data_IF_037036433461
#
_entry.id   IF_037036433461
#
_cell.length_a   1.000
_cell.length_b   1.000
_cell.length_c   1.000
_cell.angle_alpha   90.00
_cell.angle_beta   90.00
_cell.angle_gamma   90.00
#
_symmetry.space_group_name_H-M   'P 1'
#
loop_
_entity.id
_entity.type
_entity.pdbx_description
1 polymer ?
#
# COMPACT_ATOMS: atom_id res chain seq x y z
N UNK A 1 6.80 12.16 1.48
CA UNK A 1 5.29 11.48 1.47
C UNK A 1 4.53 10.54 1.07
N UNK A 2 4.09 9.92 1.55
CA UNK A 2 3.65 8.97 1.20
C UNK A 2 1.91 8.70 1.07
N UNK A 3 1.62 8.34 -0.27
CA UNK A 3 0.19 8.28 -0.76
C UNK A 3 -0.61 7.19 -1.06
N UNK A 4 -1.95 7.17 -1.23
CA UNK A 4 -2.25 5.70 -1.52
C UNK A 4 -3.40 6.31 -2.63
N UNK A 5 -3.47 6.08 -3.84
CA UNK A 5 -4.60 5.96 -5.27
C UNK A 5 -5.44 4.55 -5.38
N UNK A 6 -6.62 4.75 -5.05
CA UNK A 6 -7.42 3.70 -5.14
C UNK A 6 -7.70 3.87 -6.65
N UNK A 7 -8.74 2.60 -7.28
CA UNK A 7 -9.28 2.25 -8.04
C UNK A 7 -8.30 2.28 -8.91
N UNK A 8 -7.27 2.25 -9.48
CA UNK A 8 -5.89 2.10 -10.32
C UNK A 8 -6.07 1.08 -11.46
N UNK A 9 -6.44 0.92 -12.57
CA UNK A 9 -6.65 0.18 -12.90
C UNK A 9 -5.21 -0.83 -13.22
N UNK A 10 -5.59 -2.12 -13.14
CA UNK A 10 -4.45 -3.74 -12.84
C UNK A 10 -3.76 -3.90 -14.39
N UNK A 11 -3.75 -3.05 -15.18
CA UNK A 11 -3.54 -2.91 -16.70
C UNK A 11 -2.27 -2.20 -16.43
N UNK A 12 -2.14 -1.68 -15.85
CA UNK A 12 -1.03 -0.27 -14.78
C UNK A 12 0.22 -0.95 -14.56
N UNK A 13 1.39 -1.11 -15.02
CA UNK A 13 2.85 -2.01 -14.46
C UNK A 13 3.23 -0.91 -13.85
N UNK A 14 3.19 -0.91 -12.25
CA UNK A 14 4.24 0.04 -11.55
C UNK A 14 5.66 0.06 -11.68
N UNK A 15 6.00 -1.29 -12.13
CA UNK A 15 7.84 -1.80 -12.12
C UNK A 15 8.17 -1.29 -13.81
N UNK A 16 6.87 -0.80 -14.90
CA UNK A 16 7.76 -0.75 -15.89
C UNK A 16 8.52 0.45 -16.04
N UNK A 17 9.84 0.64 -17.47
CA UNK A 17 10.48 1.73 -17.04
C UNK A 17 9.69 3.16 -17.18
N UNK A 18 8.63 2.66 -17.60
CA UNK A 18 7.69 4.14 -18.07
C UNK A 18 6.80 4.74 -16.92
N UNK A 19 6.62 3.81 -15.89
CA UNK A 19 5.48 3.95 -15.11
C UNK A 19 5.24 5.54 -14.26
N UNK A 20 6.62 5.87 -14.09
CA UNK A 20 6.67 7.11 -13.69
C UNK A 20 6.09 8.33 -14.53
N UNK A 21 6.51 8.08 -15.56
CA UNK A 21 6.94 8.90 -17.53
C UNK A 21 5.38 9.28 -17.30
N UNK A 22 4.01 7.60 -17.35
CA UNK A 22 3.08 7.85 -17.63
C UNK A 22 2.37 8.44 -16.38
N UNK A 23 2.44 8.25 -15.09
CA UNK A 23 1.82 9.04 -14.32
C UNK A 23 2.15 10.61 -13.96
N UNK A 24 3.27 11.17 -14.49
CA UNK A 24 3.49 12.42 -14.58
C UNK A 24 2.52 12.86 -16.42
N UNK A 25 2.45 12.44 -17.14
CA UNK A 25 2.17 12.79 -18.37
C UNK A 25 0.39 12.94 -18.42
N UNK A 26 -0.12 12.25 -17.64
CA UNK A 26 -1.51 12.59 -17.49
C UNK A 26 -1.71 13.16 -16.27
N UNK A 27 -0.81 13.50 -14.98
CA UNK A 27 -1.15 15.02 -14.02
C UNK A 27 0.01 16.01 -13.97
N UNK A 28 0.57 16.44 -15.26
CA UNK A 28 1.59 17.25 -15.46
C UNK A 28 1.30 18.79 -14.73
N UNK A 29 0.12 19.06 -14.56
CA UNK A 29 -0.42 20.03 -13.80
C UNK A 29 -0.31 20.25 -12.00
N UNK A 30 0.19 18.85 -11.70
CA UNK A 30 0.12 19.18 -10.67
C UNK A 30 1.30 18.21 -9.84
N UNK A 31 2.06 17.24 -10.74
CA UNK A 31 3.64 16.52 -10.37
C UNK A 31 4.35 17.35 -11.38
N UNK A 32 5.39 18.30 -10.78
CA UNK A 32 6.29 19.37 -11.59
C UNK A 32 7.12 18.48 -12.96
N UNK A 33 7.66 17.07 -12.22
CA UNK A 33 8.38 16.07 -13.00
C UNK A 33 8.11 15.10 -12.62
N UNK A 34 8.63 14.01 -13.60
CA UNK A 34 8.73 12.37 -13.17
C UNK A 34 9.45 12.06 -12.03
N UNK A 35 10.50 13.05 -11.75
CA UNK A 35 11.57 12.43 -10.61
C UNK A 35 10.79 12.80 -9.12
N UNK A 36 9.91 13.72 -9.10
CA UNK A 36 9.03 13.97 -7.96
C UNK A 36 8.12 13.10 -7.56
N UNK A 37 8.48 11.71 -8.23
CA UNK A 37 7.57 10.19 -8.01
C UNK A 37 9.03 9.44 -8.15
N UNK A 38 9.21 9.11 -6.22
CA UNK A 38 9.77 8.63 -5.91
C UNK A 38 9.80 7.12 -6.29
N UNK A 39 8.81 6.59 -6.02
CA UNK A 39 8.52 5.30 -5.80
C UNK A 39 7.20 4.91 -6.01
N UNK A 40 6.63 4.14 -6.60
CA UNK A 40 5.23 3.76 -7.42
C UNK A 40 5.25 1.91 -6.61
N UNK A 41 4.06 1.40 -6.04
CA UNK A 41 4.15 0.01 -6.46
C UNK A 41 2.83 -0.52 -5.75
N UNK A 42 2.01 -1.46 -5.56
CA UNK A 42 1.02 -1.82 -5.33
C UNK A 42 0.95 -1.99 -3.89
N UNK A 43 -0.31 -1.88 -3.36
CA UNK A 43 -0.45 -1.79 -1.93
C UNK A 43 -0.23 -2.93 -1.63
N UNK A 44 -1.18 -3.99 -2.17
CA UNK A 44 -1.19 -5.69 -2.02
C UNK A 44 -0.06 -6.33 -3.17
N UNK A 45 0.36 -7.10 -2.76
CA UNK A 45 0.89 -8.06 -3.83
C UNK A 45 -0.60 -8.81 -5.04
N UNK A 46 -0.44 -8.79 -6.25
CA UNK A 46 -1.51 -9.31 -6.78
C UNK A 46 -1.04 -10.64 -6.91
N UNK A 47 -1.98 -11.22 -5.61
CA UNK A 47 -1.83 -12.56 -5.30
C UNK A 47 -2.33 -13.49 -5.98
N UNK A 48 -3.27 -13.21 -7.34
CA UNK A 48 -3.98 -14.30 -7.38
C UNK A 48 -4.42 -14.37 -9.10
N UNK A 49 -3.39 -14.66 -10.38
CA UNK A 49 -4.11 -14.46 -11.40
C UNK A 49 -5.69 -15.19 -11.62
N UNK A 50 -5.54 -16.24 -10.97
CA UNK A 50 -7.56 -16.54 -11.19
C UNK A 50 -9.02 -15.38 -11.27
N UNK A 51 -8.21 -14.42 -10.03
CA UNK A 51 -9.23 -13.06 -10.15
C UNK A 51 -8.82 -11.77 -10.66
N UNK A 52 -9.06 -11.91 -11.60
CA UNK A 52 -8.92 -10.98 -12.23
C UNK A 52 -9.83 -9.31 -12.04
N UNK A 53 -9.43 -8.77 -10.98
CA UNK A 53 -9.52 -7.98 -10.61
C UNK A 53 -9.35 -6.51 -11.92
N UNK A 54 -10.15 -5.24 -11.81
CA UNK A 54 -10.34 -4.77 -13.28
C UNK A 54 -9.17 -3.47 -12.00
N UNK A 55 -9.55 -3.40 -10.81
CA UNK A 55 -8.79 -2.30 -10.24
C UNK A 55 -8.18 -2.52 -8.60
N UNK A 56 -7.19 -1.95 -8.20
CA UNK A 56 -6.53 -2.09 -7.29
C UNK A 56 -6.05 -0.83 -6.64
N UNK A 57 -5.22 -0.99 -5.60
CA UNK A 57 -4.50 0.29 -4.92
C UNK A 57 -3.57 0.31 -5.22
N UNK A 58 -2.89 1.91 -5.53
CA UNK A 58 -1.17 2.20 -5.82
C UNK A 58 -0.66 2.88 -4.41
N UNK A 59 0.20 2.59 -4.27
CA UNK A 59 1.25 3.52 -2.80
C UNK A 59 2.31 4.41 -4.28
N UNK A 60 2.07 5.74 -3.75
CA UNK A 60 2.99 6.43 -4.28
C UNK A 60 4.00 7.27 -3.73
N UNK A 61 5.54 7.18 -3.42
CA UNK A 61 6.02 8.05 -2.76
C UNK A 61 6.56 9.72 -3.77
N UNK A 62 6.13 10.70 -2.98
CA UNK A 62 7.26 11.75 -3.35
C UNK A 62 7.31 12.51 -2.97
N UNK A 63 8.27 13.08 -3.78
CA UNK A 63 9.20 14.36 -2.68
C UNK A 63 8.88 15.67 -2.26
N UNK A 64 7.88 15.82 -2.36
CA UNK A 64 7.16 17.27 -1.91
C UNK A 64 5.70 17.12 -1.47
N UNK A 65 5.62 17.59 -0.01
CA UNK A 65 4.04 17.35 0.06
C UNK A 65 3.35 18.10 -0.40
N UNK A 66 3.33 19.35 -1.11
CA UNK A 66 2.13 19.77 -1.91
C UNK A 66 2.13 19.39 -3.32
N UNK A 67 2.73 17.98 -3.57
CA UNK A 67 1.67 17.72 -4.79
C UNK A 67 1.53 16.44 -4.04
N UNK A 68 1.36 16.13 -2.77
CA UNK A 68 0.74 15.06 -1.94
C UNK A 68 -0.49 15.84 -1.96
N UNK A 69 -0.91 17.05 -0.89
CA UNK A 69 -1.90 17.24 -0.82
C UNK A 69 -2.73 17.91 -2.01
N UNK A 70 -2.07 18.52 -3.12
CA UNK A 70 -2.97 18.56 -4.23
C UNK A 70 -3.18 17.36 -4.84
N UNK A 71 -2.60 16.10 -4.95
CA UNK A 71 -3.06 15.19 -5.59
C UNK A 71 -4.35 14.24 -4.46
N UNK A 72 -4.16 14.70 -3.08
CA UNK A 72 -5.34 14.58 -2.09
C UNK A 72 -6.20 15.09 -2.88
N UNK A 73 -6.31 16.42 -3.23
CA UNK A 73 -7.72 17.13 -3.25
C UNK A 73 -7.81 17.15 -4.94
N UNK A 74 -6.91 17.33 -5.67
CA UNK A 74 -7.47 16.77 -7.50
C UNK A 74 -7.76 15.28 -7.98
N UNK A 75 -7.27 14.14 -7.40
CA UNK A 75 -7.09 12.90 -7.58
C UNK A 75 -6.07 12.76 -8.56
N UNK A 76 -5.78 11.35 -8.85
CA UNK A 76 -4.46 11.15 -9.95
C UNK A 76 -5.35 10.16 -11.03
N UNK A 77 -5.34 11.59 -12.09
CA UNK A 77 -5.33 10.73 -13.49
C UNK A 77 -4.23 9.39 -13.84
N UNK A 78 -4.88 8.23 -14.55
CA UNK A 78 -4.08 7.13 -14.43
C UNK A 78 -4.57 6.41 -15.81
N UNK A 79 -4.40 6.22 -17.01
CA UNK A 79 -5.25 5.38 -18.04
C UNK A 79 -6.78 5.93 -18.60
N UNK A 80 -6.57 7.16 -18.28
CA UNK A 80 -8.36 7.56 -18.41
C UNK A 80 -9.07 7.51 -16.99
N UNK A 81 -8.30 7.10 -15.98
CA UNK A 81 -9.25 6.82 -14.98
C UNK A 81 -8.83 8.05 -14.01
N UNK A 82 -10.19 8.38 -13.37
CA UNK A 82 -9.80 9.16 -12.47
C UNK A 82 -9.90 8.38 -10.87
N UNK A 83 -8.46 7.97 -10.00
CA UNK A 83 -8.24 7.28 -9.11
C UNK A 83 -8.05 8.06 -7.71
N UNK A 84 -9.12 8.68 -6.88
CA UNK A 84 -8.73 9.32 -5.77
C UNK A 84 -7.62 9.06 -5.03
N UNK A 85 -6.91 9.91 -4.50
CA UNK A 85 -5.77 9.78 -3.34
C UNK A 85 -6.55 10.15 -2.18
N UNK A 86 -5.95 9.09 -0.95
CA UNK A 86 -5.68 9.72 0.09
C UNK A 86 -4.64 9.92 0.92
N UNK A 87 -4.31 10.26 2.07
CA UNK A 87 -2.77 10.18 2.61
C UNK A 87 -2.57 8.44 2.99
N UNK A 88 -1.80 8.07 3.09
CA UNK A 88 -0.79 6.71 3.14
C UNK A 88 -1.07 6.58 4.78
N UNK A 89 -2.04 5.50 5.32
CA UNK A 89 -1.93 5.22 6.79
C UNK A 89 -1.62 3.72 6.60
N UNK A 90 -0.66 3.22 7.31
CA UNK A 90 -0.38 1.80 7.13
C UNK A 90 -1.18 0.93 7.90
N UNK A 91 -1.78 1.89 9.09
CA UNK A 91 -2.44 1.00 10.58
C UNK A 91 -1.49 0.17 11.57
N UNK A 92 -2.20 -0.06 12.70
CA UNK A 92 -1.02 0.35 13.73
C UNK A 92 -0.93 -1.89 13.23
N UNK A 93 0.68 -1.47 13.74
CA UNK A 93 1.10 -3.02 13.67
C UNK A 93 0.88 -3.59 14.58
N UNK A 94 0.23 -4.69 14.29
CA UNK A 94 0.01 -6.04 14.93
C UNK A 94 0.86 -7.10 15.35
N UNK A 95 1.20 -7.69 16.06
CA UNK A 95 2.23 -8.86 16.34
C UNK A 95 1.06 -10.34 16.11
N UNK A 96 2.15 -11.05 14.88
CA UNK A 96 1.50 -11.78 14.46
C UNK A 96 1.66 -13.51 15.65
N UNK A 97 2.73 -12.83 16.74
CA UNK A 97 2.87 -13.99 17.65
C UNK A 97 1.64 -13.94 18.36
N UNK A 98 1.49 -12.55 19.60
CA UNK A 98 0.43 -12.34 20.46
C UNK A 98 -0.60 -11.67 20.41
N UNK A 99 -1.03 -11.26 18.87
CA UNK A 99 -1.76 -10.39 18.28
C UNK A 99 -1.69 -8.86 19.06
N UNK A 100 -1.13 -8.80 19.79
CA UNK A 100 -1.13 -7.00 20.69
C UNK A 100 -0.26 -6.64 19.25
N UNK A 101 -1.04 -4.77 19.80
CA UNK A 101 -0.22 -4.01 18.89
C UNK A 101 1.03 -3.22 19.52
N UNK A 102 1.52 -2.46 18.27
CA UNK A 102 2.88 -1.78 18.58
C UNK A 102 4.07 -2.41 18.16
N UNK A 103 4.60 -3.87 17.50
CA UNK A 103 5.66 -4.55 17.21
C UNK A 103 4.95 -5.68 16.50
N UNK A 104 6.28 -6.19 15.75
CA UNK A 104 5.79 -7.00 14.61
C UNK A 104 6.08 -8.43 15.50
N UNK A 105 6.36 -9.44 15.01
CA UNK A 105 6.16 -10.87 16.01
C UNK A 105 7.90 -11.07 15.84
N UNK A 106 8.18 -10.60 15.17
CA UNK A 106 10.52 -10.38 14.82
C UNK A 106 10.89 -10.11 15.97
N UNK A 107 9.70 -8.98 16.60
CA UNK A 107 10.16 -8.31 17.64
C UNK A 107 9.24 -7.97 19.44
N UNK A 108 8.35 -9.28 19.16
CA UNK A 108 7.62 -9.47 20.05
C UNK A 108 8.62 -10.11 21.60
N UNK A 109 8.18 -9.57 22.67
CA UNK A 109 9.12 -9.43 23.81
C UNK A 109 8.43 -10.73 24.61
N UNK A 110 7.52 -11.53 23.59
CA UNK A 110 6.98 -12.65 24.33
C UNK A 110 7.10 -13.98 23.36
N UNK A 111 7.97 -13.38 22.75
CA UNK A 111 8.69 -14.61 21.36
C UNK A 111 8.72 -15.76 21.96
N UNK A 112 10.06 -15.66 22.82
CA UNK A 112 10.62 -16.82 23.62
C UNK A 112 9.76 -17.82 23.95
N UNK A 113 8.87 -17.33 24.60
CA UNK A 113 7.59 -17.92 25.52
C UNK A 113 6.32 -18.78 24.26
N UNK A 114 6.50 -19.93 24.02
CA UNK A 114 5.26 -20.70 23.01
C UNK A 114 4.07 -20.74 23.86
N UNK A 115 3.98 -20.47 24.86
CA UNK A 115 2.20 -20.37 25.75
C UNK A 115 1.73 -19.09 25.35
N UNK A 116 2.42 -17.85 25.06
CA UNK A 116 1.97 -16.40 24.30
C UNK A 116 1.41 -16.46 23.17
N UNK A 117 1.64 -17.21 22.43
CA UNK A 117 1.26 -17.93 20.64
C UNK A 117 -0.14 -17.76 20.95
N UNK A 118 -0.83 -16.84 19.86
CA UNK A 118 -1.91 -16.19 19.77
C UNK A 118 -2.82 -16.73 18.77
N UNK A 119 -3.58 -17.44 18.14
CA UNK A 119 -4.38 -17.44 16.79
C UNK A 119 -4.77 -16.31 16.09
N UNK A 120 -4.63 -16.18 15.04
CA UNK A 120 -4.93 -14.47 14.68
C UNK A 120 -6.28 -14.37 13.94
N UNK A 121 -6.87 -15.94 13.82
CA UNK A 121 -8.63 -16.18 13.45
C UNK A 121 -9.49 -16.25 15.32
N UNK A 122 -8.93 -17.23 15.85
CA UNK A 122 -9.85 -17.32 17.23
C UNK A 122 -9.49 -16.46 18.65
N UNK A 123 -8.26 -16.41 18.38
CA UNK A 123 -7.71 -16.02 19.67
C UNK A 123 -7.20 -17.18 20.93
N UNK A 124 -7.11 -18.63 20.26
CA UNK A 124 -7.01 -18.95 21.41
C UNK A 124 -5.16 -19.45 21.35
N UNK A 125 -5.00 -20.34 22.25
CA UNK A 125 -3.56 -20.38 22.25
C UNK A 125 -2.65 -21.66 21.85
N UNK A 126 -2.91 -21.70 20.48
CA UNK A 126 -2.15 -22.28 19.31
C UNK A 126 -1.70 -21.74 18.12
N UNK A 127 -1.04 -21.93 17.43
CA UNK A 127 -0.38 -21.36 15.84
C UNK A 127 -2.07 -21.24 15.31
N UNK A 128 -1.96 -20.16 14.09
CA UNK A 128 -2.71 -20.01 13.56
C UNK A 128 -3.23 -21.19 12.28
N UNK A 129 -1.92 -21.77 12.21
CA UNK A 129 -2.08 -22.90 10.81
C UNK A 129 -2.35 -24.30 11.12
N UNK A 130 -2.81 -24.01 12.84
CA UNK A 130 -3.66 -25.49 13.49
C UNK A 130 -5.03 -25.22 13.82
N UNK A 131 -5.33 -23.71 13.65
CA UNK A 131 -7.33 -23.73 13.70
C UNK A 131 -7.46 -23.97 12.15
#
# INVERSE_FOLDING_TARGET
>A
FVVVANYVPTSFDPKAEGARTAIYYENSGTIPSPSSVLEVRWLHAQKDASVKKSASSLVIILDDRKIADALIHCSLALAGTSCPVSQFDPGPTQCFHCQEFGHQAKACPKRKDPATIKCARCAGSHATREC
#
